data_IF_579566284493
#
_entry.id   IF_579566284493
#
_cell.length_a   1.000
_cell.length_b   1.000
_cell.length_c   1.000
_cell.angle_alpha   90.00
_cell.angle_beta   90.00
_cell.angle_gamma   90.00
#
_symmetry.space_group_name_H-M   'P 1'
#
loop_
_entity.id
_entity.type
_entity.pdbx_description
1 polymer ?
#
# COMPACT_ATOMS: atom_id res chain seq x y z
N UNK A 1 -11.64 9.16 4.47
CA UNK A 1 -11.60 8.93 6.41
C UNK A 1 -10.57 10.06 6.31
N UNK A 2 -10.72 10.72 7.68
CA UNK A 2 -9.31 11.58 8.57
C UNK A 2 -8.24 10.29 8.69
N UNK A 3 -7.42 10.42 8.59
CA UNK A 3 -6.22 9.96 8.70
C UNK A 3 -5.03 10.77 8.84
N UNK A 4 -4.54 10.81 9.89
CA UNK A 4 -2.89 11.71 10.25
C UNK A 4 -2.17 11.35 9.07
N UNK A 5 -1.55 12.57 8.81
CA UNK A 5 -0.84 12.20 7.72
C UNK A 5 0.75 11.55 7.93
N UNK A 6 0.97 11.48 9.31
CA UNK A 6 2.55 10.54 9.76
C UNK A 6 1.86 9.07 9.31
N UNK A 7 1.29 8.80 9.54
CA UNK A 7 0.42 7.37 9.32
C UNK A 7 0.05 6.74 8.11
N UNK A 8 -0.51 7.84 7.06
CA UNK A 8 -0.70 7.60 5.37
C UNK A 8 0.65 7.64 4.78
N UNK A 9 1.39 8.21 5.14
CA UNK A 9 2.85 8.39 4.89
C UNK A 9 3.09 7.23 4.69
N UNK A 10 3.51 6.55 6.18
CA UNK A 10 3.97 5.38 6.55
C UNK A 10 3.35 3.70 5.14
N UNK A 11 1.83 4.37 4.94
CA UNK A 11 1.04 3.33 4.26
C UNK A 11 1.79 3.56 2.75
N UNK A 12 1.71 4.29 2.47
CA UNK A 12 2.35 5.11 1.41
C UNK A 12 3.40 4.48 0.76
N UNK A 13 4.79 4.84 1.54
CA UNK A 13 5.90 4.58 1.18
C UNK A 13 6.17 3.09 1.45
N UNK A 14 5.18 2.11 2.43
CA UNK A 14 5.60 0.66 2.72
C UNK A 14 4.40 0.01 0.82
N UNK A 15 3.90 1.01 0.68
CA UNK A 15 3.33 0.20 -0.88
C UNK A 15 4.07 0.56 -2.29
N UNK A 16 4.89 1.63 -1.93
CA UNK A 16 5.89 1.82 -2.62
C UNK A 16 6.75 1.14 -2.92
N UNK A 17 7.66 0.35 -1.89
CA UNK A 17 8.61 -0.07 -1.12
C UNK A 17 8.80 -1.36 -1.94
N UNK A 18 7.20 -2.41 -1.19
CA UNK A 18 6.80 -3.60 -1.91
C UNK A 18 6.34 -3.88 -2.79
N UNK A 19 4.92 -2.99 -3.29
CA UNK A 19 4.51 -3.29 -4.40
C UNK A 19 3.53 -3.76 -3.89
N UNK A 20 3.06 -4.64 -2.96
CA UNK A 20 1.81 -5.26 -2.45
C UNK A 20 1.71 -4.96 -0.97
N UNK A 21 0.44 -5.03 -0.88
CA UNK A 21 -0.24 -5.29 0.84
C UNK A 21 -1.29 -6.17 0.87
N UNK A 22 -1.14 -6.83 1.86
CA UNK A 22 -2.29 -7.78 2.46
C UNK A 22 -2.80 -7.41 4.01
N UNK A 23 -4.26 -6.91 3.99
CA UNK A 23 -4.90 -6.77 5.46
C UNK A 23 -5.95 -7.42 5.63
N UNK A 24 -5.92 -7.85 6.85
CA UNK A 24 -7.36 -8.87 6.88
C UNK A 24 -7.90 -7.65 7.08
N UNK A 25 -9.07 -8.68 7.25
CA UNK A 25 -10.61 -7.93 7.05
C UNK A 25 -10.98 -7.16 9.02
N UNK A 26 -10.63 -7.20 9.29
CA UNK A 26 -10.61 -6.79 10.65
C UNK A 26 -10.21 -4.90 11.07
N UNK A 27 -11.39 -4.26 11.49
CA UNK A 27 -11.19 -2.71 11.35
C UNK A 27 -10.78 -2.81 13.27
N UNK A 28 -10.75 -3.63 13.79
CA UNK A 28 -10.82 -2.95 15.35
C UNK A 28 -9.27 -3.52 15.63
N UNK A 29 -8.86 -4.04 14.64
CA UNK A 29 -7.16 -4.57 14.88
C UNK A 29 -6.11 -3.50 15.46
N UNK A 30 -5.62 -3.28 16.57
CA UNK A 30 -4.66 -1.88 16.79
C UNK A 30 -3.49 -1.13 16.15
N UNK A 31 -3.17 -2.52 15.51
CA UNK A 31 -2.19 -2.36 14.91
C UNK A 31 -1.67 -3.25 13.41
N UNK A 32 -1.34 -3.25 12.53
CA UNK A 32 -1.40 -3.71 11.49
C UNK A 32 -0.09 -4.58 11.39
N UNK A 33 0.01 -5.78 10.98
CA UNK A 33 1.15 -6.95 10.91
C UNK A 33 2.98 -6.20 10.32
N UNK A 34 2.48 -5.76 9.49
CA UNK A 34 3.79 -5.47 8.39
C UNK A 34 3.95 -3.50 9.12
N UNK A 35 3.12 -2.69 9.14
CA UNK A 35 3.11 -1.38 9.20
C UNK A 35 2.74 -1.39 10.65
N UNK A 36 3.80 -0.12 11.25
CA UNK A 36 3.19 0.29 12.28
C UNK A 36 2.13 1.28 12.53
N UNK A 37 0.65 1.09 12.44
CA UNK A 37 -0.53 1.84 11.87
C UNK A 37 -1.61 1.12 12.06
N UNK A 38 -2.46 1.96 12.35
CA UNK A 38 -4.00 0.45 12.97
C UNK A 38 -4.79 0.03 11.19
N UNK A 39 -5.17 -1.00 11.51
CA UNK A 39 -5.54 -1.92 10.70
C UNK A 39 -6.30 -1.15 9.40
N UNK A 40 -7.29 -0.25 10.26
CA UNK A 40 -8.53 1.04 9.60
C UNK A 40 -7.82 1.50 8.87
N UNK A 41 -6.90 2.17 8.99
CA UNK A 41 -6.00 3.30 8.56
C UNK A 41 -5.97 2.66 6.93
N UNK A 42 -4.97 1.73 7.29
CA UNK A 42 -4.53 1.02 6.22
C UNK A 42 -5.76 0.54 5.01
N UNK A 43 -6.72 0.16 5.33
CA UNK A 43 -7.83 -0.49 4.31
C UNK A 43 -8.53 0.59 4.19
N UNK A 44 -8.50 2.17 4.97
CA UNK A 44 -9.83 2.96 4.29
C UNK A 44 -8.38 3.88 3.62
N UNK A 45 -7.33 3.80 3.74
CA UNK A 45 -6.19 4.51 2.84
C UNK A 45 -6.37 4.10 1.12
N UNK A 46 -6.03 2.14 1.35
CA UNK A 46 -5.71 1.24 0.16
C UNK A 46 -7.60 1.68 -0.09
N UNK A 47 -8.95 1.44 0.54
CA UNK A 47 -9.89 1.38 -0.51
C UNK A 47 -9.69 3.19 -1.01
N UNK A 48 -9.46 4.67 -0.88
CA UNK A 48 -9.42 5.73 -1.36
C UNK A 48 -8.09 5.33 -2.98
N UNK A 49 -7.41 4.67 -2.36
CA UNK A 49 -6.42 4.75 -3.57
C UNK A 49 -6.79 3.39 -4.58
N UNK A 50 -7.67 2.77 -4.41
CA UNK A 50 -8.39 1.97 -5.30
C UNK A 50 -9.43 2.11 -6.23
N UNK A 51 -10.18 3.03 -5.56
CA UNK A 51 -11.30 4.10 -6.50
C UNK A 51 -10.47 5.13 -7.30
N UNK A 52 -9.59 5.41 -6.83
CA UNK A 52 -8.73 6.07 -8.02
C UNK A 52 -7.88 5.50 -9.02
N UNK A 53 -7.96 3.78 -9.25
CA UNK A 53 -7.17 3.24 -9.85
C UNK A 53 -5.57 3.31 -9.77
N UNK A 54 -5.46 3.41 -8.71
CA UNK A 54 -4.00 3.47 -8.51
C UNK A 54 -3.47 1.97 -7.80
N UNK A 55 -4.68 1.38 -7.65
CA UNK A 55 -4.32 -0.03 -6.69
C UNK A 55 -5.45 -0.82 -7.54
N UNK A 56 -5.09 -2.16 -7.41
CA UNK A 56 -6.08 -3.12 -7.70
C UNK A 56 -6.09 -4.00 -6.51
N UNK A 57 -7.61 -4.34 -6.23
CA UNK A 57 -8.08 -4.70 -4.53
C UNK A 57 -8.49 -6.57 -5.30
N UNK A 58 -8.24 -7.37 -4.41
CA UNK A 58 -9.00 -8.57 -4.69
C UNK A 58 -9.37 -9.31 -3.18
N UNK A 59 -10.54 -9.53 -2.90
CA UNK A 59 -11.15 -10.25 -1.76
C UNK A 59 -11.17 -11.71 -1.80
N UNK A 60 -10.25 -12.15 -0.43
CA UNK A 60 -10.65 -13.39 -0.98
C UNK A 60 -10.74 -13.83 1.03
N UNK A 61 -11.59 -14.63 1.58
CA UNK A 61 -11.37 -15.68 2.87
C UNK A 61 -11.10 -14.17 4.44
N UNK A 62 -11.87 -13.25 3.86
CA UNK A 62 -11.83 -11.99 4.77
C UNK A 62 -10.22 -11.13 5.05
N UNK A 63 -9.48 -11.23 3.91
CA UNK A 63 -8.16 -10.79 3.13
C UNK A 63 -8.40 -9.55 2.37
N UNK A 64 -8.18 -8.40 2.19
CA UNK A 64 -7.77 -8.01 1.35
C UNK A 64 -6.36 -7.95 0.55
N UNK A 65 -6.21 -7.74 -0.71
CA UNK A 65 -5.00 -8.23 -1.17
C UNK A 65 -4.67 -6.95 -2.17
N UNK A 66 -4.02 -6.42 -2.02
CA UNK A 66 -3.54 -4.87 -2.85
C UNK A 66 -2.49 -5.05 -3.91
N UNK A 67 -2.47 -4.42 -4.90
CA UNK A 67 -1.30 -5.09 -5.84
C UNK A 67 -1.68 -3.21 -6.08
N UNK A 68 -0.25 -2.55 -6.73
CA UNK A 68 0.23 -1.60 -6.97
C UNK A 68 -0.11 -1.30 -8.22
N UNK A 69 -0.60 -0.45 -9.56
CA UNK A 69 -0.49 -0.56 -10.98
C UNK A 69 0.48 0.64 -11.02
N UNK A 70 0.98 0.36 -12.48
CA UNK A 70 1.85 1.32 -13.15
C UNK A 70 1.18 2.91 -12.76
N UNK A 71 -0.07 3.44 -12.76
CA UNK A 71 -0.30 4.68 -12.46
C UNK A 71 -0.34 4.85 -10.83
N UNK A 72 -0.75 3.93 -10.12
CA UNK A 72 -0.63 4.15 -8.42
C UNK A 72 1.34 4.33 -8.71
N UNK A 73 2.08 3.59 -9.18
CA UNK A 73 3.58 3.84 -9.09
C UNK A 73 3.57 5.35 -9.06
N UNK A 74 3.66 5.79 -10.20
CA UNK A 74 3.52 7.56 -10.72
C UNK A 74 2.77 8.13 -9.44
N UNK A 75 2.05 8.10 -9.35
CA UNK A 75 1.16 8.91 -7.98
C UNK A 75 1.99 8.59 -6.68
N UNK A 76 2.65 7.90 -6.54
CA UNK A 76 3.14 7.43 -5.19
C UNK A 76 4.49 8.24 -5.20
N UNK A 77 5.02 7.82 -6.80
CA UNK A 77 6.31 8.55 -6.42
C UNK A 77 6.04 10.24 -6.26
N UNK A 78 5.47 10.91 -7.24
CA UNK A 78 4.94 12.37 -6.31
C UNK A 78 4.39 12.91 -5.44
N UNK A 79 3.66 11.81 -4.98
CA UNK A 79 3.16 12.23 -3.57
C UNK A 79 4.67 11.85 -2.38
N UNK A 80 5.13 11.06 -2.77
CA UNK A 80 6.65 10.80 -1.50
C UNK A 80 7.58 11.68 -1.72
N UNK A 81 7.64 12.47 -3.28
CA UNK A 81 9.08 13.41 -3.99
C UNK A 81 10.06 12.76 -4.04
N UNK A 82 9.99 11.30 -4.26
CA UNK A 82 11.10 10.74 -4.40
C UNK A 82 11.52 10.70 -6.07
N UNK A 83 12.90 10.50 -5.79
CA UNK A 83 13.85 10.37 -7.18
C UNK A 83 13.33 8.97 -8.33
N UNK A 84 13.18 9.08 -9.80
CA UNK A 84 13.02 8.59 -10.76
C UNK A 84 13.72 6.76 -10.58
N UNK A 85 14.68 6.95 -9.65
CA UNK A 85 15.86 5.61 -9.74
C UNK A 85 15.23 4.66 -8.56
N UNK A 86 14.20 5.21 -7.68
CA UNK A 86 13.87 4.30 -6.43
C UNK A 86 12.51 3.29 -7.52
N UNK A 87 12.97 2.26 -7.65
CA UNK A 87 11.99 1.26 -7.75
C UNK A 87 11.86 0.17 -6.67
N UNK A 88 10.58 -0.13 -6.86
CA UNK A 88 9.66 -1.46 -5.71
C UNK A 88 10.16 -2.51 -6.30
N UNK A 89 10.81 -3.30 -5.25
CA UNK A 89 10.96 -4.13 -5.13
C UNK A 89 10.63 -5.48 -5.99
N UNK A 90 9.21 -5.38 -6.59
CA UNK A 90 8.75 -6.05 -7.26
C UNK A 90 9.47 -6.45 -8.88
N UNK A 91 10.38 -4.74 -9.28
CA UNK A 91 10.91 -4.53 -10.34
C UNK A 91 11.98 -5.72 -10.22
N UNK A 92 12.92 -5.53 -9.53
CA UNK A 92 13.92 -6.32 -8.80
C UNK A 92 14.07 -7.76 -9.12
N UNK A 93 14.56 -8.58 -10.54
CA UNK A 93 13.95 -9.13 -10.38
C UNK A 93 15.35 -10.07 -10.06
N UNK A 94 15.23 -11.21 -8.81
CA UNK A 94 16.09 -11.88 -8.21
C UNK A 94 16.18 -13.26 -8.78
N UNK A 95 17.61 -13.42 -8.88
CA UNK A 95 18.16 -14.96 -9.17
C UNK A 95 18.01 -15.96 -8.35
N UNK A 96 16.94 -16.70 -8.80
CA UNK A 96 16.10 -18.19 -8.03
C UNK A 96 17.57 -18.94 -8.54
N UNK A 97 18.49 -19.31 -7.27
CA UNK A 97 19.56 -20.32 -7.47
C UNK A 97 18.80 -21.60 -7.62
#
# INVERSE_FOLDING_TARGET
MLIPKADRKLIHEYLFREGVLVAKKDFNQPKHGDIDTKNLYVIKACQSLTSRGYLKTQFSWQWYYYTLTAEGLDYLREWLHLPAEIVPQTHIKQQRS
#
